data_IF_591123915603
#
_entry.id   IF_591123915603
#
_cell.length_a   1.000
_cell.length_b   1.000
_cell.length_c   1.000
_cell.angle_alpha   90.00
_cell.angle_beta   90.00
_cell.angle_gamma   90.00
#
_symmetry.space_group_name_H-M   'P 1'
#
loop_
_entity.id
_entity.type
_entity.pdbx_description
1 polymer ?
#
# COMPACT_ATOMS: atom_id res chain seq x y z
N UNK A 1 -16.49 -3.75 6.00
CA UNK A 1 -15.51 -4.20 4.96
C UNK A 1 -14.51 -5.47 5.38
N UNK A 2 -14.34 -6.89 4.89
CA UNK A 2 -13.66 -7.96 5.76
C UNK A 2 -12.57 -7.48 5.96
N UNK A 3 -12.47 -7.73 7.42
CA UNK A 3 -10.79 -7.32 7.71
C UNK A 3 -9.94 -8.30 7.77
N UNK A 4 -9.96 -9.38 6.91
CA UNK A 4 -8.92 -9.41 6.17
C UNK A 4 -8.29 -9.19 5.32
N UNK A 5 -8.76 -7.56 4.07
CA UNK A 5 -8.06 -7.17 3.16
C UNK A 5 -6.95 -6.26 4.21
N UNK A 6 -7.03 -5.50 5.05
CA UNK A 6 -6.13 -4.87 5.71
C UNK A 6 -5.06 -5.52 6.23
N UNK A 7 -5.38 -6.93 6.70
CA UNK A 7 -4.34 -8.34 7.56
C UNK A 7 -3.38 -8.49 6.41
N UNK A 8 -3.76 -8.74 5.23
CA UNK A 8 -2.98 -9.05 4.02
C UNK A 8 -2.25 -7.94 3.60
N UNK A 9 -2.74 -6.96 3.60
CA UNK A 9 -1.84 -5.21 3.46
C UNK A 9 -0.37 -5.42 4.58
N UNK A 10 -0.89 -5.52 5.51
CA UNK A 10 -0.02 -5.38 6.38
C UNK A 10 1.48 -6.51 6.43
N UNK A 11 0.64 -7.65 5.93
CA UNK A 11 1.39 -9.01 6.31
C UNK A 11 2.22 -9.10 4.88
N UNK A 12 2.06 -8.17 3.63
CA UNK A 12 2.78 -7.76 2.53
C UNK A 12 3.79 -6.64 2.75
N UNK A 13 3.48 -5.41 3.40
CA UNK A 13 4.31 -4.51 3.76
C UNK A 13 5.66 -4.91 5.02
N UNK A 14 4.72 -5.61 5.80
CA UNK A 14 6.00 -5.97 6.72
C UNK A 14 6.59 -7.53 5.72
N UNK A 15 6.39 -8.45 5.34
CA UNK A 15 7.25 -9.35 4.43
C UNK A 15 8.21 -8.73 3.14
N UNK A 16 7.62 -7.29 2.67
CA UNK A 16 8.89 -6.62 1.71
C UNK A 16 9.28 -5.42 2.29
N UNK A 17 9.14 -4.93 3.26
CA UNK A 17 9.39 -3.84 3.98
C UNK A 17 9.30 -2.65 3.49
N UNK A 18 8.58 -2.89 2.36
CA UNK A 18 8.37 -1.35 1.30
C UNK A 18 7.35 -2.05 0.17
N UNK A 19 6.37 -1.40 -0.16
CA UNK A 19 5.13 -1.93 -1.16
C UNK A 19 5.14 -0.75 -2.39
N UNK A 20 5.46 -0.75 -3.34
CA UNK A 20 5.05 -0.16 -4.41
C UNK A 20 3.60 -0.05 -4.66
N UNK A 21 2.48 1.44 -4.51
CA UNK A 21 1.48 1.51 -4.85
C UNK A 21 1.32 0.96 -5.80
N UNK A 22 2.10 1.65 -7.28
CA UNK A 22 1.79 1.01 -8.63
C UNK A 22 2.02 -0.40 -9.22
N UNK A 23 2.63 -0.62 -8.51
CA UNK A 23 2.92 -2.42 -7.99
C UNK A 23 1.66 -3.18 -7.92
N UNK A 24 1.15 -2.48 -6.72
CA UNK A 24 -0.68 -3.24 -6.28
C UNK A 24 -1.54 -2.90 -6.70
N UNK A 25 -1.46 -1.32 -8.38
CA UNK A 25 -2.52 -1.25 -8.61
C UNK A 25 -2.57 -1.86 -10.13
N UNK A 26 -1.24 -2.20 -10.62
CA UNK A 26 -0.56 -2.90 -12.03
C UNK A 26 -1.64 -4.49 -13.13
N UNK A 27 -1.95 -5.67 -11.43
CA UNK A 27 -2.12 -6.19 -11.65
C UNK A 27 -3.67 -6.07 -11.26
N UNK A 28 -4.63 -6.08 -12.28
CA UNK A 28 -6.30 -7.06 -12.47
C UNK A 28 -6.62 -6.93 -11.29
N UNK A 29 -6.95 -5.15 -10.83
CA UNK A 29 -8.06 -5.03 -9.23
C UNK A 29 -9.21 -4.00 -10.38
N UNK A 30 -10.57 -5.11 -10.12
CA UNK A 30 -11.88 -4.20 -10.68
C UNK A 30 -11.56 -2.61 -9.98
N UNK A 31 -12.69 -1.68 -10.66
CA UNK A 31 -12.94 -0.43 -9.92
C UNK A 31 -13.24 -0.55 -8.94
N UNK A 32 -13.96 -1.57 -8.18
CA UNK A 32 -14.29 -1.46 -6.87
C UNK A 32 -12.97 -2.67 -5.98
N UNK A 33 -12.22 -3.26 -6.27
CA UNK A 33 -11.15 -3.59 -5.70
C UNK A 33 -10.10 -2.62 -5.33
N UNK A 34 -9.95 -1.75 -6.07
CA UNK A 34 -9.05 -0.61 -6.24
C UNK A 34 -9.63 0.60 -5.13
N UNK A 35 -10.93 0.79 -5.12
CA UNK A 35 -11.47 1.75 -4.11
C UNK A 35 -11.13 1.21 -2.52
N UNK A 36 -11.57 -0.28 -2.62
CA UNK A 36 -11.26 -1.19 -1.26
C UNK A 36 -10.16 -0.71 -0.68
N UNK A 37 -9.11 -1.48 -1.57
CA UNK A 37 -7.38 -1.23 -1.36
C UNK A 37 -7.35 0.21 -0.70
N UNK A 38 -7.31 1.16 -1.52
CA UNK A 38 -7.30 2.65 -1.53
C UNK A 38 -7.73 2.54 -0.06
N UNK A 39 -9.08 2.23 0.20
CA UNK A 39 -9.73 3.04 1.73
C UNK A 39 -9.13 2.24 2.88
N UNK A 40 -8.60 0.91 2.52
CA UNK A 40 -7.79 0.12 3.42
C UNK A 40 -6.76 0.63 3.96
N UNK A 41 -5.71 1.34 2.90
CA UNK A 41 -4.41 2.06 2.88
C UNK A 41 -4.71 2.93 3.46
N UNK A 42 -5.42 3.70 3.63
CA UNK A 42 -6.04 5.06 3.97
C UNK A 42 -6.26 5.41 5.44
N UNK A 43 -6.70 4.00 5.67
CA UNK A 43 -7.30 3.48 7.48
C UNK A 43 -6.00 3.42 8.15
N UNK A 44 -5.19 2.27 7.57
CA UNK A 44 -4.04 1.79 7.72
C UNK A 44 -3.00 2.89 8.11
N UNK A 45 -2.82 3.76 7.68
CA UNK A 45 -1.97 5.28 7.74
C UNK A 45 -2.62 5.68 8.79
N UNK A 46 -4.03 6.04 8.24
CA UNK A 46 -4.57 7.09 9.61
C UNK A 46 -4.74 6.47 11.06
N UNK A 47 -4.50 5.05 11.22
CA UNK A 47 -3.91 4.20 12.39
C UNK A 47 -2.83 4.11 13.10
N UNK A 48 -2.00 4.74 12.08
CA UNK A 48 -0.21 4.72 12.37
C UNK A 48 0.23 3.30 12.49
N UNK A 49 -0.11 2.45 11.08
CA UNK A 49 -0.04 1.06 11.19
C UNK A 49 1.31 1.16 9.62
N UNK A 50 1.44 2.25 8.87
CA UNK A 50 1.32 2.28 7.60
C UNK A 50 2.28 3.56 7.55
N UNK A 51 2.90 4.26 6.93
CA UNK A 51 3.43 5.22 6.11
C UNK A 51 3.58 5.32 4.67
N UNK A 52 3.45 6.42 4.14
CA UNK A 52 3.76 6.51 2.37
C UNK A 52 4.94 7.54 2.72
N UNK A 53 5.92 6.57 1.68
CA UNK A 53 6.97 7.20 1.40
C UNK A 53 7.38 7.61 -0.11
N UNK A 54 7.61 8.82 -0.42
CA UNK A 54 8.07 9.12 -1.98
C UNK A 54 9.17 8.70 -2.08
N UNK A 55 9.29 7.92 -3.04
CA UNK A 55 11.16 7.92 -3.42
C UNK A 55 11.42 7.70 -4.93
N UNK A 56 12.69 8.27 -5.13
CA UNK A 56 13.30 8.64 -6.58
C UNK A 56 13.68 7.64 -7.04
N UNK A 57 13.28 6.63 -8.17
CA UNK A 57 13.52 5.78 -8.67
C UNK A 57 15.28 6.04 -9.48
N UNK A 58 15.93 5.26 -9.74
CA UNK A 58 17.08 5.71 -10.05
C UNK A 58 16.77 6.40 -12.31
N UNK A 59 15.73 5.78 -12.35
CA UNK A 59 15.32 6.49 -13.79
C UNK A 59 14.61 7.97 -13.56
N UNK A 60 14.56 8.46 -12.10
CA UNK A 60 14.19 10.07 -12.02
C UNK A 60 12.70 10.49 -11.92
N UNK A 61 12.33 8.79 -11.86
CA UNK A 61 11.05 9.02 -11.47
C UNK A 61 10.47 8.76 -10.22
N UNK A 62 9.76 9.65 -9.80
CA UNK A 62 9.06 9.51 -7.87
C UNK A 62 8.10 8.50 -8.09
N UNK A 63 8.20 7.21 -7.12
CA UNK A 63 7.35 6.40 -6.56
C UNK A 63 6.46 6.35 -5.46
N UNK A 64 5.66 5.66 -5.20
CA UNK A 64 5.14 5.74 -3.98
C UNK A 64 5.22 4.83 -3.42
N UNK A 65 5.50 4.55 -2.10
CA UNK A 65 5.69 3.39 -1.66
C UNK A 65 5.17 3.19 -0.04
N UNK A 66 4.29 2.29 0.37
CA UNK A 66 3.70 2.23 1.79
C UNK A 66 5.10 1.10 2.82
N UNK A 67 5.71 1.67 3.82
CA UNK A 67 6.66 1.34 4.24
C UNK A 67 5.67 1.10 5.87
N UNK A 68 5.83 -0.24 6.91
CA UNK A 68 5.48 -0.01 8.18
C UNK A 68 5.63 1.48 9.39
N UNK A 69 4.48 1.82 9.82
CA UNK A 69 5.01 3.02 10.53
C UNK A 69 5.84 2.52 11.73
N UNK A 70 6.99 3.29 11.98
CA UNK A 70 7.65 3.20 13.04
C UNK A 70 7.28 3.31 14.92
#
# INVERSE_FOLDING_TARGET
MKPGLERRILTAVHSEGCVSLERLYTRHLTETGRRALLSALARLEAGGHLSLETRTEPNGTRSRYWRPAE
#
